data_IF_137633395622
#
_entry.id   IF_137633395622
#
_cell.length_a   1.000
_cell.length_b   1.000
_cell.length_c   1.000
_cell.angle_alpha   90.00
_cell.angle_beta   90.00
_cell.angle_gamma   90.00
#
_symmetry.space_group_name_H-M   'P 1'
#
loop_
_entity.id
_entity.type
_entity.pdbx_description
1 polymer ?
#
# COMPACT_ATOMS: atom_id res chain seq x y z
N UNK A 1 -27.93 -13.19 11.06
CA UNK A 1 -27.03 -13.17 9.73
C UNK A 1 -25.94 -11.87 10.25
N UNK A 2 -25.54 -12.37 10.80
CA UNK A 2 -23.89 -10.92 11.01
C UNK A 2 -23.79 -10.76 9.16
N UNK A 3 -23.27 -9.60 8.71
CA UNK A 3 -23.12 -9.55 7.59
C UNK A 3 -21.49 -9.76 7.46
N UNK A 4 -20.80 -9.54 6.53
CA UNK A 4 -19.00 -9.27 6.38
C UNK A 4 -18.70 -7.85 7.11
N UNK A 5 -19.54 -6.91 6.62
CA UNK A 5 -19.26 -6.06 7.31
C UNK A 5 -19.22 -5.53 8.57
N UNK A 6 -20.16 -6.61 9.53
CA UNK A 6 -20.64 -6.05 10.71
C UNK A 6 -19.14 -7.08 11.50
N UNK A 7 -18.93 -8.28 10.39
CA UNK A 7 -17.24 -9.37 11.24
C UNK A 7 -16.16 -8.47 11.24
N UNK A 8 -16.04 -7.41 10.33
CA UNK A 8 -14.92 -6.34 10.02
C UNK A 8 -14.77 -5.19 10.54
N UNK A 9 -16.04 -4.83 11.37
CA UNK A 9 -16.56 -4.00 12.48
C UNK A 9 -16.28 -4.14 13.51
N UNK A 10 -16.31 -5.98 13.77
CA UNK A 10 -15.53 -6.42 15.31
C UNK A 10 -14.48 -6.11 15.76
N UNK A 11 -13.91 -5.62 17.02
CA UNK A 11 -12.97 -5.92 17.12
C UNK A 11 -12.28 -7.08 17.58
N UNK A 12 -12.98 -8.30 17.25
CA UNK A 12 -12.84 -9.33 17.04
C UNK A 12 -12.64 -10.73 15.46
N UNK A 13 -12.47 -9.58 14.78
CA UNK A 13 -11.55 -9.98 13.18
C UNK A 13 -9.94 -10.83 13.92
N UNK A 14 -10.85 -12.00 13.76
CA UNK A 14 -9.26 -13.05 14.22
C UNK A 14 -8.29 -12.52 13.12
N UNK A 15 -7.59 -11.65 13.24
CA UNK A 15 -6.07 -11.40 12.51
C UNK A 15 -5.48 -12.90 13.29
N UNK A 16 -5.36 -13.24 11.57
CA UNK A 16 -3.74 -14.91 11.70
C UNK A 16 -2.93 -13.85 12.07
N UNK A 17 -2.61 -12.94 12.86
CA UNK A 17 -1.27 -12.13 12.78
C UNK A 17 -0.36 -13.11 13.11
N UNK A 18 -0.04 -13.35 11.77
CA UNK A 18 1.79 -13.74 11.66
C UNK A 18 2.64 -12.24 11.56
N UNK A 19 2.05 -11.60 10.71
CA UNK A 19 1.94 -10.15 10.47
C UNK A 19 3.06 -9.48 11.77
N UNK A 20 4.25 -8.62 11.07
CA UNK A 20 5.07 -8.04 11.74
C UNK A 20 4.28 -7.10 12.96
N UNK A 21 4.62 -6.76 14.30
CA UNK A 21 4.44 -5.70 14.95
C UNK A 21 4.97 -3.96 13.82
N UNK A 22 3.48 -3.41 14.23
CA UNK A 22 3.54 -1.88 13.83
C UNK A 22 4.90 -1.48 13.71
N UNK A 23 5.69 -1.56 15.05
CA UNK A 23 6.81 -0.77 15.21
C UNK A 23 7.57 -1.92 14.01
N UNK A 24 7.82 -3.08 13.82
CA UNK A 24 8.87 -3.67 13.00
C UNK A 24 8.28 -3.21 11.54
N UNK A 25 7.24 -2.87 11.48
CA UNK A 25 7.28 -2.48 10.35
C UNK A 25 8.02 -1.25 9.74
N UNK A 26 7.09 -0.08 11.05
CA UNK A 26 7.82 0.98 10.96
C UNK A 26 9.28 1.11 10.42
N UNK A 27 9.83 0.17 10.92
CA UNK A 27 11.10 0.53 11.69
C UNK A 27 12.25 -0.29 10.31
N UNK A 28 11.42 -1.57 9.67
CA UNK A 28 11.68 -1.92 8.79
C UNK A 28 12.00 -0.92 7.20
N UNK A 29 10.93 -0.99 7.12
CA UNK A 29 10.76 0.31 6.06
C UNK A 29 11.48 1.83 6.03
N UNK A 30 11.62 2.08 7.45
CA UNK A 30 12.20 3.31 7.16
C UNK A 30 14.19 2.47 6.90
N UNK A 31 14.10 1.84 7.74
CA UNK A 31 15.63 1.35 7.98
C UNK A 31 16.07 1.10 5.82
N UNK A 32 15.04 0.38 5.40
CA UNK A 32 15.44 0.17 4.41
C UNK A 32 15.41 1.32 3.58
N UNK A 33 14.78 2.69 3.76
CA UNK A 33 14.83 3.82 2.90
C UNK A 33 16.17 4.69 3.58
N UNK A 34 16.90 4.15 4.73
CA UNK A 34 18.35 4.62 4.74
C UNK A 34 19.25 4.10 4.64
N UNK A 35 19.23 2.35 4.54
CA UNK A 35 20.46 1.51 3.53
C UNK A 35 20.72 1.97 2.44
N UNK A 36 21.94 1.66 2.04
CA UNK A 36 22.28 1.95 0.76
C UNK A 36 20.95 0.81 -0.43
N UNK A 37 20.79 1.25 -1.64
CA UNK A 37 19.58 -0.03 -2.15
C UNK A 37 20.67 -1.18 -2.94
N UNK A 38 20.35 -1.95 -2.40
CA UNK A 38 20.68 -3.03 -3.07
C UNK A 38 19.95 -3.90 -3.83
N UNK A 39 20.60 -3.68 -5.52
CA UNK A 39 19.71 -4.38 -6.82
C UNK A 39 19.77 -5.36 -6.86
N UNK A 40 20.72 -6.32 -6.11
CA UNK A 40 20.04 -7.79 -6.13
C UNK A 40 19.25 -8.62 -4.89
N UNK A 41 18.98 -7.79 -4.08
CA UNK A 41 17.94 -8.16 -3.59
C UNK A 41 16.47 -7.61 -3.88
N UNK A 42 16.59 -5.83 -4.07
CA UNK A 42 15.55 -5.17 -4.44
C UNK A 42 14.75 -4.94 -2.68
N UNK A 43 13.58 -4.30 -2.83
CA UNK A 43 13.02 -4.32 -1.66
C UNK A 43 12.41 -5.50 -0.99
N UNK A 44 12.55 -5.57 0.29
CA UNK A 44 11.32 -6.07 1.16
C UNK A 44 9.79 -5.85 0.93
N UNK A 45 8.97 -6.71 0.19
CA UNK A 45 8.00 -6.56 1.07
C UNK A 45 7.20 -7.33 2.03
N UNK A 46 6.55 -6.17 2.75
CA UNK A 46 6.38 -6.63 3.89
C UNK A 46 4.59 -6.53 4.41
N UNK A 47 3.97 -7.99 4.52
CA UNK A 47 2.54 -7.79 4.87
C UNK A 47 1.90 -7.14 5.86
N UNK A 48 1.38 -6.17 5.71
CA UNK A 48 1.03 -5.34 6.82
C UNK A 48 -0.05 -5.69 7.17
N UNK A 49 -1.41 -6.45 6.93
CA UNK A 49 -2.44 -7.12 7.43
C UNK A 49 -2.65 -8.25 6.69
N UNK A 50 -3.30 -9.30 6.93
CA UNK A 50 -3.59 -10.56 6.19
C UNK A 50 -5.05 -11.58 6.87
N UNK A 51 -5.64 -11.64 6.53
CA UNK A 51 -7.17 -12.42 6.68
C UNK A 51 -6.85 -13.64 6.17
N UNK A 52 -7.20 -14.74 6.40
CA UNK A 52 -6.78 -16.68 6.04
C UNK A 52 -8.26 -17.08 6.57
N UNK A 53 -9.03 -17.83 5.77
CA UNK A 53 -9.89 -18.50 6.42
C UNK A 53 -10.93 -18.45 4.76
N UNK A 54 -12.72 -18.62 4.99
CA UNK A 54 -13.29 -18.49 4.04
C UNK A 54 -12.66 -17.43 2.79
N UNK A 55 -11.95 -16.94 2.61
CA UNK A 55 -11.35 -15.77 1.86
C UNK A 55 -10.30 -14.94 2.15
N UNK A 56 -8.95 -15.36 1.41
CA UNK A 56 -7.86 -14.81 1.40
C UNK A 56 -7.69 -12.84 0.49
N UNK A 57 -7.94 -12.31 1.84
CA UNK A 57 -6.98 -10.67 1.63
C UNK A 57 -5.73 -10.46 2.68
N UNK A 58 -4.97 -10.18 1.77
CA UNK A 58 -3.89 -9.25 1.74
C UNK A 58 -3.69 -7.99 1.41
N UNK A 59 -2.66 -7.22 2.70
CA UNK A 59 -2.56 -5.87 2.05
C UNK A 59 -1.02 -5.69 2.53
N UNK A 60 -0.48 -4.97 1.75
CA UNK A 60 1.13 -5.18 1.29
C UNK A 60 1.90 -3.62 1.62
N UNK A 61 2.92 -3.35 2.00
CA UNK A 61 3.57 -2.45 1.42
C UNK A 61 5.47 -2.89 1.69
N UNK A 62 5.42 -1.48 0.58
CA UNK A 62 7.02 -1.66 0.31
C UNK A 62 7.35 -0.80 -0.39
N UNK A 63 8.99 -0.20 -0.56
CA UNK A 63 9.02 0.54 -1.57
C UNK A 63 9.08 0.37 -2.82
N UNK A 64 8.93 1.13 -3.38
CA UNK A 64 8.94 0.82 -5.44
C UNK A 64 10.17 0.76 -5.86
N UNK A 65 10.42 -0.30 -6.49
CA UNK A 65 11.51 -0.47 -7.13
C UNK A 65 12.08 1.14 -8.35
N UNK A 66 10.84 0.70 -8.84
CA UNK A 66 10.26 2.14 -10.10
C UNK A 66 11.25 3.41 -9.50
N UNK A 67 11.65 4.40 -10.43
CA UNK A 67 11.56 5.79 -10.26
C UNK A 67 10.46 6.12 -10.55
N UNK A 68 10.32 7.38 -9.99
CA UNK A 68 8.93 8.66 -9.97
C UNK A 68 8.87 9.05 -11.67
N UNK A 69 9.51 8.88 -12.03
CA UNK A 69 9.85 9.22 -13.90
C UNK A 69 9.05 7.81 -14.55
N UNK A 70 9.86 6.77 -14.26
CA UNK A 70 8.90 5.25 -14.86
C UNK A 70 8.01 5.14 -14.40
N UNK A 71 7.15 5.89 -13.17
CA UNK A 71 5.78 5.39 -12.91
C UNK A 71 5.28 7.19 -13.82
N UNK A 72 6.01 7.81 -13.67
CA UNK A 72 5.26 9.00 -14.75
C UNK A 72 5.05 8.72 -15.93
N UNK A 73 5.92 7.80 -16.80
CA UNK A 73 6.10 7.59 -18.17
C UNK A 73 5.39 6.46 -18.24
N UNK A 74 5.06 5.36 -17.74
CA UNK A 74 4.26 4.50 -17.97
C UNK A 74 2.36 4.62 -17.48
N UNK A 75 1.95 5.42 -18.72
CA UNK A 75 0.60 6.24 -18.52
C UNK A 75 -0.36 4.50 -18.71
N UNK A 76 -0.26 3.31 -19.02
CA UNK A 76 -0.61 2.40 -19.53
C UNK A 76 -1.04 1.29 -18.17
N UNK A 77 -0.26 1.56 -17.10
CA UNK A 77 -0.49 1.64 -15.90
C UNK A 77 -0.43 2.00 -14.75
N UNK A 78 -0.06 3.03 -14.97
CA UNK A 78 -0.57 4.02 -13.57
C UNK A 78 -1.20 5.17 -13.99
N UNK A 79 -1.93 5.42 -13.46
CA UNK A 79 -3.29 6.92 -13.74
C UNK A 79 -2.67 7.99 -12.40
N UNK A 80 -2.26 9.04 -12.43
CA UNK A 80 -2.51 9.93 -11.38
C UNK A 80 -3.81 10.08 -11.22
N UNK A 81 -3.64 9.98 -9.59
CA UNK A 81 -4.74 10.28 -8.70
C UNK A 81 -4.77 11.54 -8.07
N UNK A 82 -3.54 12.25 -7.59
CA UNK A 82 -2.98 13.42 -7.19
C UNK A 82 -1.93 13.89 -7.53
N UNK A 83 -1.31 15.00 -7.20
CA UNK A 83 0.13 15.48 -7.05
C UNK A 83 1.44 14.41 -7.01
N UNK A 84 0.69 13.47 -5.71
CA UNK A 84 2.09 12.61 -5.30
C UNK A 84 1.58 11.06 -5.11
N UNK A 85 0.37 11.09 -5.40
CA UNK A 85 -0.01 9.68 -5.68
C UNK A 85 -0.24 8.85 -7.09
N UNK A 86 0.24 7.93 -7.43
CA UNK A 86 -0.29 7.18 -8.66
C UNK A 86 -1.31 5.70 -8.41
N UNK A 87 -1.95 5.28 -8.82
CA UNK A 87 -2.61 4.60 -8.50
C UNK A 87 -2.66 3.03 -10.18
N UNK A 88 -2.27 2.02 -10.05
CA UNK A 88 -1.97 1.23 -10.96
C UNK A 88 -3.58 1.01 -11.72
N UNK A 89 -3.66 0.65 -13.05
CA UNK A 89 -4.82 0.34 -13.84
C UNK A 89 -5.04 -1.17 -12.71
N UNK A 90 -6.61 -0.99 -12.47
CA UNK A 90 -6.58 -2.59 -11.56
C UNK A 90 -6.71 -4.07 -12.73
N UNK A 91 -6.77 -3.92 -14.43
CA UNK A 91 -6.68 -4.75 -15.14
C UNK A 91 -5.12 -5.61 -15.13
N UNK A 92 -4.44 -4.83 -14.67
CA UNK A 92 -2.84 -4.42 -14.95
C UNK A 92 -2.42 -5.27 -13.64
N UNK A 93 -3.15 -5.17 -12.46
CA UNK A 93 -2.53 -6.07 -11.29
C UNK A 93 -3.69 -6.54 -10.64
N UNK A 94 -4.44 -7.73 -11.48
CA UNK A 94 -5.25 -8.68 -11.09
C UNK A 94 -6.44 -8.24 -10.78
N UNK A 95 -6.70 -6.72 -10.45
CA UNK A 95 -7.97 -6.58 -9.67
C UNK A 95 -7.49 -6.17 -7.93
N UNK A 96 -6.63 -6.29 -7.94
CA UNK A 96 -5.63 -5.60 -6.51
C UNK A 96 -5.76 -3.98 -6.52
N UNK A 97 -5.89 -3.31 -5.44
CA UNK A 97 -5.84 -2.02 -5.50
C UNK A 97 -4.25 -1.61 -5.33
N UNK A 98 -3.08 -1.23 -6.22
CA UNK A 98 -2.45 -0.74 -5.86
C UNK A 98 -2.11 0.95 -6.60
N UNK A 99 -0.98 0.95 -5.30
CA UNK A 99 -0.86 2.70 -4.92
C UNK A 99 0.63 2.92 -4.95
N UNK A 100 1.24 3.91 -5.62
CA UNK A 100 2.70 4.34 -5.26
C UNK A 100 2.36 6.06 -4.86
N UNK A 101 3.18 6.61 -3.85
CA UNK A 101 2.88 7.39 -3.48
C UNK A 101 4.58 8.31 -2.96
N UNK A 102 4.48 9.23 -2.96
CA UNK A 102 6.31 10.03 -2.61
C UNK A 102 6.31 10.07 -0.93
N UNK A 103 6.82 9.41 -0.40
CA UNK A 103 7.64 9.45 1.15
C UNK A 103 9.07 10.02 1.12
N UNK A 104 9.48 10.41 1.80
CA UNK A 104 10.68 10.93 2.00
C UNK A 104 11.04 10.89 3.54
N UNK A 105 11.79 10.31 4.17
CA UNK A 105 12.59 9.62 5.47
C UNK A 105 13.41 10.40 5.98
N UNK A 106 13.36 10.53 6.71
CA UNK A 106 14.33 11.79 7.62
C UNK A 106 15.62 10.51 7.54
N UNK A 107 16.72 11.47 7.45
CA UNK A 107 18.44 10.76 6.95
C UNK A 107 18.53 9.47 5.94
N UNK A 108 17.85 9.70 4.74
CA UNK A 108 17.27 8.76 3.60
C UNK A 108 18.73 9.45 2.88
N UNK A 109 19.25 8.41 1.92
CA UNK A 109 20.13 9.69 1.46
C UNK A 109 19.28 8.96 0.35
N UNK A 110 19.36 10.64 -0.54
CA UNK A 110 18.18 11.05 -1.78
C UNK A 110 18.77 9.95 -3.48
N UNK A 111 19.36 8.86 -3.56
CA UNK A 111 20.09 7.98 -4.28
C UNK A 111 18.57 7.32 -5.26
N UNK A 112 17.33 7.08 -4.72
CA UNK A 112 17.08 6.15 -6.09
C UNK A 112 15.19 5.97 -5.16
N UNK A 113 15.09 6.49 -4.01
CA UNK A 113 13.67 5.69 -3.15
C UNK A 113 13.30 6.63 -2.05
N UNK A 114 11.66 7.59 -3.46
CA UNK A 114 10.72 8.34 -2.76
C UNK A 114 9.52 7.69 -2.80
N UNK A 115 9.20 6.40 -3.55
CA UNK A 115 7.90 6.05 -3.74
C UNK A 115 7.46 4.89 -2.48
N UNK A 116 6.87 5.16 -2.09
CA UNK A 116 6.07 3.69 -1.01
C UNK A 116 4.98 3.37 -1.93
N UNK A 117 5.28 1.56 -2.16
CA UNK A 117 3.55 1.16 -2.70
C UNK A 117 3.70 0.66 -1.85
N UNK A 118 2.15 0.82 -1.80
CA UNK A 118 0.89 -0.04 -1.31
C UNK A 118 0.16 -0.71 -1.90
N UNK A 119 0.07 -2.19 -1.69
CA UNK A 119 -0.96 -2.61 -2.49
C UNK A 119 -2.31 -3.89 -1.41
N UNK A 120 -3.50 -3.48 -1.58
CA UNK A 120 -4.34 -4.38 -0.99
C UNK A 120 -5.03 -5.11 -2.24
N UNK A 121 -4.71 -6.68 -2.18
CA UNK A 121 -5.24 -8.00 -2.44
C UNK A 121 -6.92 -7.68 -2.76
N UNK A 122 -7.06 -8.11 -4.32
CA UNK A 122 -8.36 -8.77 -4.22
C UNK A 122 -9.10 -9.17 -3.36
N UNK A 123 -10.12 -9.37 -2.77
CA UNK A 123 -10.94 -10.08 -2.32
C UNK A 123 -11.07 -11.17 -2.44
N UNK A 124 -11.04 -12.50 -2.15
CA UNK A 124 -11.44 -14.02 -2.30
C UNK A 124 -13.26 -13.65 -2.29
N UNK A 125 -14.35 -14.59 -2.71
CA UNK A 125 -15.50 -14.74 -2.36
C UNK A 125 -15.66 -15.19 -0.68
N UNK A 126 -16.74 -14.10 -0.53
CA UNK A 126 -17.62 -13.51 -0.78
C UNK A 126 -16.82 -12.18 -0.85
N UNK A 127 -17.11 -11.60 -2.15
CA UNK A 127 -16.47 -10.18 -2.45
C UNK A 127 -16.72 -9.09 -1.70
N UNK A 128 -15.95 -8.35 -1.00
CA UNK A 128 -16.19 -6.68 -0.51
C UNK A 128 -16.48 -6.28 -1.89
N UNK A 129 -17.10 -4.69 -1.64
CA UNK A 129 -17.18 -3.64 -2.69
C UNK A 129 -16.00 -3.35 -3.17
N UNK A 130 -15.80 -3.02 -4.69
CA UNK A 130 -14.71 -2.32 -4.89
C UNK A 130 -14.35 -0.65 -3.95
N UNK A 131 -15.37 0.13 -3.76
CA UNK A 131 -15.10 1.27 -2.85
C UNK A 131 -14.65 0.78 -1.36
N UNK A 132 -14.82 -0.49 -0.97
CA UNK A 132 -14.30 -0.84 0.58
C UNK A 132 -12.75 -1.06 0.38
N UNK A 133 -12.40 -1.66 -0.85
CA UNK A 133 -11.32 -1.96 -0.99
C UNK A 133 -10.42 -1.11 -1.37
N UNK A 134 -10.86 0.03 -2.13
CA UNK A 134 -10.42 1.31 -2.14
C UNK A 134 -9.97 2.55 -1.06
N UNK A 135 -11.06 2.03 -0.35
CA UNK A 135 -11.10 3.16 0.81
C UNK A 135 -9.97 2.31 1.66
N UNK A 136 -9.95 1.15 1.50
CA UNK A 136 -8.57 0.06 2.56
C UNK A 136 -7.64 0.75 2.16
N UNK A 137 -7.27 0.38 0.93
CA UNK A 137 -5.61 1.10 0.28
C UNK A 137 -5.39 2.40 0.50
N UNK A 138 -6.77 3.18 0.24
CA UNK A 138 -6.29 4.65 0.58
C UNK A 138 -5.73 5.08 2.66
N UNK A 139 -6.49 4.12 3.22
CA UNK A 139 -6.94 3.82 4.71
C UNK A 139 -4.81 3.56 4.97
N UNK A 140 -4.55 2.48 3.95
CA UNK A 140 -3.60 1.79 4.63
C UNK A 140 -2.47 2.98 4.23
N UNK A 141 -2.16 3.64 3.39
CA UNK A 141 -1.20 4.75 2.41
C UNK A 141 -1.62 5.76 3.33
N UNK A 142 -2.23 6.10 3.67
CA UNK A 142 -2.35 7.83 4.66
C UNK A 142 -1.70 6.79 6.47
N UNK A 143 -2.05 5.43 6.56
CA UNK A 143 -1.42 5.17 7.92
C UNK A 143 -0.01 4.81 7.99
N UNK A 144 0.71 4.69 6.78
CA UNK A 144 2.11 4.32 6.03
C UNK A 144 2.68 5.75 6.35
N UNK A 145 2.07 6.89 5.53
CA UNK A 145 2.57 7.90 5.38
C UNK A 145 2.05 8.44 6.90
N UNK A 146 1.76 8.22 8.23
CA UNK A 146 1.74 9.04 9.16
C UNK A 146 2.62 8.43 10.33
N UNK A 147 2.70 6.78 10.19
CA UNK A 147 3.90 6.51 10.81
C UNK A 147 5.33 6.29 10.41
N UNK A 148 5.28 6.25 9.46
CA UNK A 148 6.81 6.72 8.66
C UNK A 148 7.23 8.21 8.82
N UNK A 149 6.44 8.92 9.23
CA UNK A 149 6.56 10.58 9.27
C UNK A 149 7.11 10.75 7.91
N UNK A 150 6.30 10.74 6.50
CA UNK A 150 6.58 11.52 5.40
C UNK A 150 6.98 12.61 5.88
N UNK A 151 8.16 13.02 5.76
CA UNK A 151 8.56 14.71 5.75
C UNK A 151 8.15 15.94 4.56
N UNK A 152 7.57 15.10 3.42
CA UNK A 152 6.79 15.67 2.37
C UNK A 152 5.64 15.58 2.40
N UNK A 153 5.19 14.98 3.65
CA UNK A 153 3.75 15.18 3.71
C UNK A 153 2.74 14.77 2.42
N UNK A 154 2.76 13.61 2.08
CA UNK A 154 2.10 13.60 0.39
C UNK A 154 0.79 13.42 0.64
N UNK A 155 -0.17 14.63 -0.57
CA UNK A 155 -1.19 14.48 -0.60
C UNK A 155 -2.14 13.14 -0.95
N UNK A 156 -2.29 12.32 -0.37
CA UNK A 156 -3.06 11.01 -0.29
C UNK A 156 -4.40 11.42 -0.38
N UNK A 157 -5.64 11.30 -1.23
CA UNK A 157 -6.62 11.90 -1.52
C UNK A 157 -7.56 10.87 -0.68
N UNK A 158 -9.12 11.18 -0.19
CA UNK A 158 -9.97 10.84 0.69
C UNK A 158 -10.55 9.11 -0.24
N UNK A 159 -10.90 9.25 -1.29
CA UNK A 159 -11.26 8.71 -2.56
C UNK A 159 -10.35 8.34 -3.77
N UNK A 160 -10.62 7.46 -4.40
CA UNK A 160 -9.46 7.44 -5.55
C UNK A 160 -11.03 7.55 -6.72
N UNK A 161 -10.25 8.70 -7.80
CA UNK A 161 -10.79 9.00 -9.03
C UNK A 161 -10.37 7.85 -10.01
N UNK A 162 -10.43 6.40 -10.23
CA UNK A 162 -10.06 6.07 -10.69
C UNK A 162 -11.61 5.47 -11.36
N UNK A 163 -12.32 6.95 -12.69
CA UNK A 163 -13.10 6.27 -13.16
C UNK A 163 -12.99 4.93 -13.80
N UNK A 164 -14.02 4.54 -13.77
CA UNK A 164 -14.36 2.96 -14.31
C UNK A 164 -14.76 3.23 -16.07
#
# INVERSE_FOLDING_TARGET
METLRASLDSGDLKFSNTALSVDQLKKGLAQEAIDPYDKLRGFKEYETCGLSGNGRFTAMARWAADSLKSVQTNTERWHRATADVYVADPSSVGGDVDLVFRCAIKGASGQAQVLLETRVSAPDPPRVSEAFHQQLAVKLARTLRDELECTNEPNIPDELDVDG
#
